data_IF_285836019777
#
_entry.id   IF_285836019777
#
_cell.length_a   1.000
_cell.length_b   1.000
_cell.length_c   1.000
_cell.angle_alpha   90.00
_cell.angle_beta   90.00
_cell.angle_gamma   90.00
#
_symmetry.space_group_name_H-M   'P 1'
#
loop_
_entity.id
_entity.type
_entity.pdbx_description
1 polymer ?
#
# COMPACT_ATOMS: atom_id res chain seq x y z
N UNK A 1 4.14 -26.74 6.89
CA UNK A 1 5.35 -25.92 6.56
C UNK A 1 4.73 -24.26 6.66
N UNK A 2 4.99 -23.37 7.86
CA UNK A 2 4.88 -21.98 7.36
C UNK A 2 5.71 -21.50 6.19
N UNK A 3 5.21 -21.06 5.73
CA UNK A 3 6.25 -19.93 4.90
C UNK A 3 6.50 -18.41 5.58
N UNK A 4 7.50 -17.95 6.21
CA UNK A 4 7.69 -17.12 7.28
C UNK A 4 6.94 -15.64 6.82
N UNK A 5 7.38 -15.87 5.17
CA UNK A 5 6.51 -14.18 4.72
C UNK A 5 5.18 -14.31 4.48
N UNK A 6 4.53 -15.85 3.55
CA UNK A 6 3.27 -15.28 4.09
C UNK A 6 2.18 -15.56 5.31
N UNK A 7 2.93 -16.00 6.10
CA UNK A 7 2.72 -16.00 7.62
C UNK A 7 2.78 -14.59 8.18
N UNK A 8 3.70 -13.59 7.74
CA UNK A 8 4.13 -12.40 8.34
C UNK A 8 3.03 -11.37 7.46
N UNK A 9 2.46 -11.55 6.04
CA UNK A 9 2.17 -11.17 5.62
C UNK A 9 0.60 -10.52 5.61
N UNK A 10 -0.19 -11.92 5.94
CA UNK A 10 -1.65 -12.42 6.68
C UNK A 10 -1.41 -11.74 7.88
N UNK A 11 -0.33 -11.95 8.82
CA UNK A 11 -0.60 -10.87 10.15
C UNK A 11 -0.25 -9.74 9.92
N UNK A 12 0.08 -9.31 8.92
CA UNK A 12 0.07 -7.75 8.62
C UNK A 12 -1.59 -7.14 8.25
N UNK A 13 -1.97 -8.13 7.52
CA UNK A 13 -3.21 -7.95 7.29
C UNK A 13 -4.14 -8.07 8.31
N UNK A 14 -4.41 -8.92 8.49
CA UNK A 14 -5.39 -9.36 10.32
C UNK A 14 -4.76 -7.96 11.06
N UNK A 15 -4.14 -7.71 11.38
CA UNK A 15 -3.92 -6.13 12.30
C UNK A 15 -4.36 -5.00 11.65
N UNK A 16 -4.00 -4.96 10.34
CA UNK A 16 -4.78 -3.52 10.27
C UNK A 16 -6.46 -3.56 9.90
N UNK A 17 -6.74 -4.89 9.84
CA UNK A 17 -8.23 -4.94 9.63
C UNK A 17 -8.71 -5.01 11.24
N UNK A 18 -8.10 -5.83 11.92
CA UNK A 18 -8.28 -5.54 13.71
C UNK A 18 -8.63 -3.54 13.24
N UNK A 19 -8.50 -2.92 13.15
CA UNK A 19 -8.82 -1.07 13.25
C UNK A 19 -9.85 -0.95 12.84
N UNK A 20 -10.64 -0.43 13.17
CA UNK A 20 -12.19 -0.15 12.68
C UNK A 20 -12.16 1.34 12.01
N UNK A 21 -11.40 2.07 12.40
CA UNK A 21 -10.67 3.29 11.37
C UNK A 21 -9.76 2.91 10.28
N UNK A 22 -8.86 2.33 10.07
CA UNK A 22 -8.27 1.65 8.99
C UNK A 22 -9.03 0.76 7.71
N UNK A 23 -10.07 -0.13 8.55
CA UNK A 23 -11.30 -0.13 7.78
C UNK A 23 -12.05 0.78 7.32
N UNK A 24 -12.15 1.72 7.47
CA UNK A 24 -12.76 2.75 7.34
C UNK A 24 -12.10 3.47 6.15
N UNK A 25 -11.09 3.32 6.12
CA UNK A 25 -10.07 4.63 5.02
C UNK A 25 -10.68 3.95 3.75
N UNK A 26 -9.62 2.43 4.11
CA UNK A 26 -9.94 1.07 3.26
C UNK A 26 -11.41 1.48 2.68
N UNK A 27 -12.42 1.37 3.39
CA UNK A 27 -13.70 1.60 2.58
C UNK A 27 -13.69 2.85 1.73
N UNK A 28 -13.94 3.73 2.12
CA UNK A 28 -13.66 5.00 1.32
C UNK A 28 -12.45 5.15 0.19
N UNK A 29 -11.06 4.24 0.08
CA UNK A 29 -10.95 3.91 -0.66
C UNK A 29 -11.18 3.42 -1.69
N UNK A 30 -11.89 2.36 -1.62
CA UNK A 30 -12.64 1.98 -2.39
C UNK A 30 -13.80 2.14 -3.39
N UNK A 31 -14.49 3.13 -2.03
CA UNK A 31 -15.53 4.01 -3.08
C UNK A 31 -14.57 4.65 -4.02
N UNK A 32 -13.76 5.39 -3.90
CA UNK A 32 -12.90 5.97 -4.64
C UNK A 32 -12.25 5.42 -5.95
N UNK A 33 -11.92 4.65 -5.44
CA UNK A 33 -11.61 3.94 -6.71
C UNK A 33 -12.92 3.14 -7.71
N UNK A 34 -13.59 2.34 -7.37
CA UNK A 34 -14.81 1.98 -7.98
C UNK A 34 -15.35 3.68 -8.91
N UNK A 35 -15.59 4.60 -8.06
CA UNK A 35 -15.81 6.19 -8.73
C UNK A 35 -14.90 6.23 -10.03
N UNK A 36 -13.69 6.53 -9.59
CA UNK A 36 -12.80 7.14 -10.29
C UNK A 36 -12.65 5.78 -11.97
N UNK A 37 -12.74 4.78 -11.51
CA UNK A 37 -13.03 3.46 -12.76
C UNK A 37 -13.92 3.45 -13.79
N UNK A 38 -15.30 3.89 -12.89
CA UNK A 38 -16.74 4.39 -13.88
C UNK A 38 -16.49 5.72 -14.19
N UNK A 39 -16.18 6.76 -13.77
CA UNK A 39 -16.45 7.83 -14.60
C UNK A 39 -15.03 7.62 -15.78
N UNK A 40 -14.01 7.12 -15.45
CA UNK A 40 -13.06 7.02 -16.73
C UNK A 40 -13.40 6.27 -17.79
N UNK A 41 -14.51 5.07 -17.45
CA UNK A 41 -14.87 4.44 -17.89
C UNK A 41 -16.24 5.04 -19.24
N UNK A 42 -17.14 5.96 -18.46
CA UNK A 42 -18.02 6.90 -19.18
C UNK A 42 -17.51 8.10 -19.68
N UNK A 43 -16.43 8.02 -19.54
CA UNK A 43 -15.47 9.34 -20.11
C UNK A 43 -14.94 8.93 -21.73
N UNK A 44 -14.72 7.65 -21.75
CA UNK A 44 -14.40 6.93 -23.35
C UNK A 44 -15.38 7.35 -24.12
N UNK A 45 -16.65 7.68 -23.54
CA UNK A 45 -18.46 7.50 -24.74
C UNK A 45 -18.34 9.22 -24.11
N UNK A 46 -18.54 9.63 -23.22
CA UNK A 46 -19.08 11.35 -23.41
C UNK A 46 -17.40 11.94 -22.96
N UNK A 47 -16.37 12.06 -23.78
CA UNK A 47 -15.23 13.22 -23.48
C UNK A 47 -15.30 14.04 -22.76
N UNK A 48 -15.64 15.10 -23.43
CA UNK A 48 -15.91 16.76 -22.53
C UNK A 48 -17.09 16.49 -21.26
N UNK A 49 -17.97 15.88 -21.09
CA UNK A 49 -18.43 16.16 -20.21
C UNK A 49 -17.45 15.09 -18.77
N UNK A 50 -17.09 13.93 -19.24
CA UNK A 50 -15.81 13.06 -18.33
C UNK A 50 -14.21 14.15 -17.86
N UNK A 51 -13.81 14.56 -18.88
CA UNK A 51 -12.86 15.31 -18.58
C UNK A 51 -13.27 16.35 -17.81
N UNK A 52 -13.95 17.36 -17.72
CA UNK A 52 -14.44 18.44 -16.73
C UNK A 52 -14.88 17.58 -15.02
N UNK A 53 -15.40 16.44 -15.26
CA UNK A 53 -16.30 15.87 -14.25
C UNK A 53 -14.59 15.10 -13.50
N UNK A 54 -14.10 14.28 -13.99
CA UNK A 54 -12.73 13.86 -13.55
C UNK A 54 -11.85 14.72 -12.84
N UNK A 55 -11.23 16.11 -13.71
CA UNK A 55 -10.84 17.03 -13.11
C UNK A 55 -11.30 17.71 -12.34
N UNK A 56 -12.82 17.92 -12.01
CA UNK A 56 -13.54 18.90 -11.05
C UNK A 56 -13.63 17.78 -9.64
N UNK A 57 -14.05 16.76 -9.62
CA UNK A 57 -14.62 16.01 -8.93
C UNK A 57 -13.50 14.64 -8.19
N UNK A 58 -12.75 13.93 -9.25
CA UNK A 58 -12.05 12.98 -9.00
C UNK A 58 -10.59 13.62 -7.84
N UNK A 59 -10.07 14.56 -8.04
CA UNK A 59 -9.62 14.69 -6.61
C UNK A 59 -9.91 14.98 -5.53
N UNK A 60 -11.46 15.40 -4.85
CA UNK A 60 -11.75 15.44 -4.28
C UNK A 60 -11.15 13.94 -2.62
N UNK A 61 -11.31 12.78 -3.63
CA UNK A 61 -10.88 11.60 -2.48
C UNK A 61 -9.37 12.05 -2.48
N UNK A 62 -8.46 12.25 -2.95
CA UNK A 62 -6.97 11.88 -2.65
C UNK A 62 -7.15 13.20 -1.70
N UNK A 63 -7.61 14.75 -1.69
CA UNK A 63 -7.67 16.06 -1.24
C UNK A 63 -8.22 15.16 0.12
N UNK A 64 -8.98 14.34 0.41
CA UNK A 64 -9.52 13.37 1.26
C UNK A 64 -8.84 13.14 2.38
N UNK A 65 -7.39 12.30 1.69
CA UNK A 65 -6.70 11.34 2.29
C UNK A 65 -5.35 12.47 2.82
N UNK A 66 -5.04 13.55 1.69
CA UNK A 66 -4.46 14.24 2.32
C UNK A 66 -4.76 15.07 3.32
N UNK A 67 -5.70 15.64 3.29
CA UNK A 67 -6.38 16.21 4.89
C UNK A 67 -6.60 15.10 5.86
N UNK A 68 -6.70 14.09 6.06
CA UNK A 68 -6.32 13.06 7.06
C UNK A 68 -5.32 12.36 7.38
N UNK A 69 -4.13 12.76 6.20
CA UNK A 69 -3.05 12.52 6.68
C UNK A 69 -2.38 13.82 7.16
N UNK A 70 -2.58 15.25 7.00
CA UNK A 70 -1.91 16.55 7.45
C UNK A 70 -2.75 15.99 9.29
N UNK A 71 -4.08 15.54 9.24
CA UNK A 71 -4.44 15.74 10.96
C UNK A 71 -4.05 14.46 11.57
N UNK A 72 -3.51 13.30 10.55
CA UNK A 72 -2.84 12.40 11.34
C UNK A 72 -1.16 13.04 11.92
N UNK A 73 -0.55 13.66 11.48
CA UNK A 73 0.52 14.05 11.31
C UNK A 73 0.53 15.16 13.20
N UNK A 74 -0.67 15.70 13.07
CA UNK A 74 -0.48 16.54 14.51
C UNK A 74 -1.68 15.60 15.55
N UNK A 75 -1.87 14.43 14.96
CA UNK A 75 -2.72 13.54 16.10
C UNK A 75 -3.70 13.37 16.78
N UNK A 76 -4.68 14.35 15.16
CA UNK A 76 -6.05 14.52 15.52
C UNK A 76 -6.85 13.49 14.60
N UNK A 77 -5.99 12.08 14.13
CA UNK A 77 -7.06 11.50 13.19
C UNK A 77 -8.25 11.20 13.88
N UNK A 78 -8.72 11.10 14.97
CA UNK A 78 -9.78 10.84 16.08
C UNK A 78 -10.83 11.84 15.24
N UNK A 79 -10.45 13.02 15.10
CA UNK A 79 -11.39 13.77 14.14
C UNK A 79 -12.25 13.74 12.97
N UNK A 80 -11.32 12.85 11.94
CA UNK A 80 -11.80 12.58 10.80
C UNK A 80 -12.54 10.91 11.05
N UNK A 81 -11.81 9.72 11.51
CA UNK A 81 -12.69 8.80 11.94
C UNK A 81 -12.41 8.44 13.04
N UNK A 82 -13.67 8.04 13.77
CA UNK A 82 -13.83 7.44 14.99
C UNK A 82 -13.25 5.90 14.79
N UNK A 83 -12.69 5.62 16.31
CA UNK A 83 -12.24 4.19 16.47
C UNK A 83 -13.92 3.54 16.90
N UNK A 84 -14.10 3.93 17.54
CA UNK A 84 -15.84 3.04 18.62
C UNK A 84 -16.93 3.17 17.46
N UNK A 85 -17.27 4.44 16.72
CA UNK A 85 -18.29 3.63 15.69
C UNK A 85 -18.38 4.49 14.60
N UNK A 86 -19.02 3.50 13.54
CA UNK A 86 -19.18 3.82 12.18
C UNK A 86 -20.34 5.41 11.54
N UNK A 87 -20.87 5.49 12.45
CA UNK A 87 -22.02 6.19 12.26
C UNK A 87 -21.57 7.40 12.71
N UNK A 88 -20.78 7.67 13.37
CA UNK A 88 -19.63 8.62 13.41
C UNK A 88 -18.21 9.22 12.80
N UNK A 89 -17.90 7.98 12.20
CA UNK A 89 -16.92 7.95 10.75
C UNK A 89 -17.55 8.76 9.87
N UNK A 90 -18.95 8.30 9.59
CA UNK A 90 -19.83 8.59 8.42
C UNK A 90 -20.00 10.42 8.25
N UNK A 91 -20.82 10.50 9.40
CA UNK A 91 -20.75 12.08 9.79
C UNK A 91 -19.33 12.98 9.57
N UNK A 92 -18.21 12.28 10.72
CA UNK A 92 -16.76 12.78 10.11
C UNK A 92 -16.65 13.19 8.54
N UNK A 93 -16.77 11.77 7.75
CA UNK A 93 -16.54 11.82 6.22
C UNK A 93 -17.22 12.99 5.31
N UNK A 94 -18.41 12.63 5.73
CA UNK A 94 -19.15 14.07 4.94
C UNK A 94 -18.65 15.88 5.39
N UNK A 95 -18.41 15.70 6.14
CA UNK A 95 -17.86 17.26 7.21
C UNK A 95 -16.07 17.40 6.07
N UNK A 96 -15.80 16.58 6.43
CA UNK A 96 -14.03 16.38 5.72
C UNK A 96 -13.84 16.48 3.96
N UNK A 97 -14.71 15.59 3.77
CA UNK A 97 -15.51 15.33 2.07
C UNK A 97 -15.62 17.28 1.50
N UNK A 98 -16.57 17.40 2.32
CA UNK A 98 -16.74 19.17 2.10
C UNK A 98 -15.34 19.74 2.22
N UNK A 99 -14.95 19.80 3.06
CA UNK A 99 -14.23 20.31 3.58
C UNK A 99 -12.45 20.34 2.34
N UNK A 100 -12.58 19.23 1.63
CA UNK A 100 -11.40 18.58 0.79
C UNK A 100 -12.19 19.44 -0.52
N UNK A 101 -13.63 19.55 -0.64
CA UNK A 101 -13.52 19.73 -2.03
C UNK A 101 -13.63 21.35 -2.29
N UNK A 102 -13.81 22.33 -0.99
CA UNK A 102 -12.74 23.54 -0.90
C UNK A 102 -11.56 23.46 -1.47
N UNK A 103 -11.01 23.06 -0.46
CA UNK A 103 -9.48 23.28 -0.39
C UNK A 103 -9.03 22.68 -2.06
N UNK A 104 -9.38 21.75 -2.54
CA UNK A 104 -9.39 20.93 -4.28
C UNK A 104 -9.58 22.74 -5.15
N UNK A 105 -10.87 22.63 -5.18
CA UNK A 105 -10.97 24.15 -5.51
C UNK A 105 -10.03 24.99 -5.22
N UNK A 106 -9.60 25.33 -4.13
CA UNK A 106 -8.54 26.50 -3.93
C UNK A 106 -7.18 25.75 -4.14
N UNK A 107 -6.85 24.59 -4.33
CA UNK A 107 -5.66 24.22 -5.01
C UNK A 107 -5.90 23.94 -6.80
N UNK A 108 -6.64 24.19 -7.14
CA UNK A 108 -7.10 24.48 -8.64
C UNK A 108 -6.66 25.51 -9.11
N UNK A 109 -7.36 26.74 -8.33
CA UNK A 109 -7.19 28.01 -8.65
C UNK A 109 -5.59 28.32 -8.49
N UNK A 110 -4.78 27.79 -7.89
CA UNK A 110 -3.51 28.31 -7.37
C UNK A 110 -2.39 27.61 -8.51
N UNK A 111 -3.60 26.50 -9.00
CA UNK A 111 -2.05 25.59 -10.25
C UNK A 111 -1.35 24.30 -8.80
N UNK A 112 -1.54 24.50 -7.73
CA UNK A 112 -0.80 23.28 -6.83
C UNK A 112 -1.42 22.16 -7.03
N UNK A 113 -2.78 21.94 -7.20
CA UNK A 113 -3.38 20.69 -7.63
C UNK A 113 -2.26 19.70 -9.05
N UNK A 114 -1.60 20.38 -9.63
CA UNK A 114 -0.60 19.61 -10.54
C UNK A 114 0.50 19.00 -9.92
N UNK A 115 1.30 19.72 -9.08
CA UNK A 115 2.13 19.62 -8.02
C UNK A 115 1.97 18.51 -7.44
N UNK A 116 1.03 18.41 -6.36
CA UNK A 116 0.34 17.16 -5.53
C UNK A 116 -0.31 16.21 -6.37
N UNK A 117 -0.81 16.20 -7.27
CA UNK A 117 -1.24 15.39 -8.15
C UNK A 117 -0.50 14.58 -8.81
N UNK A 118 0.15 15.45 -9.61
CA UNK A 118 1.25 14.52 -10.81
C UNK A 118 2.43 14.04 -10.20
N UNK A 119 3.09 15.49 -9.37
CA UNK A 119 4.40 15.55 -8.70
C UNK A 119 4.23 14.72 -7.21
N UNK A 120 3.27 14.38 -6.28
CA UNK A 120 3.32 14.06 -5.21
C UNK A 120 2.65 12.79 -5.10
N UNK A 121 1.69 12.56 -5.74
CA UNK A 121 0.60 11.34 -5.41
C UNK A 121 0.90 10.35 -6.27
N UNK A 122 1.06 11.10 -7.92
CA UNK A 122 1.21 9.88 -9.60
C UNK A 122 2.65 9.56 -9.06
N UNK A 123 3.85 10.39 -9.07
CA UNK A 123 4.91 10.06 -9.28
C UNK A 123 5.45 9.33 -7.83
N UNK A 124 4.92 9.66 -6.79
CA UNK A 124 4.89 8.87 -5.33
C UNK A 124 4.82 7.78 -5.35
N UNK A 125 3.65 7.76 -5.59
CA UNK A 125 2.85 5.81 -6.11
C UNK A 125 4.02 5.47 -6.64
N UNK A 126 4.44 5.83 -7.45
CA UNK A 126 5.34 4.76 -8.91
C UNK A 126 6.63 4.21 -8.12
N UNK A 127 7.15 5.29 -7.44
CA UNK A 127 8.29 5.56 -6.59
C UNK A 127 7.73 4.56 -5.13
N UNK A 128 6.73 4.54 -4.54
CA UNK A 128 6.55 3.62 -3.89
C UNK A 128 6.53 2.30 -3.73
N UNK A 129 5.39 1.96 -5.19
CA UNK A 129 5.51 0.26 -5.74
C UNK A 129 7.06 -0.11 -5.93
N UNK A 130 7.90 0.92 -6.75
CA UNK A 130 9.33 0.36 -6.93
C UNK A 130 10.26 0.21 -5.28
N UNK A 131 9.94 0.93 -4.33
CA UNK A 131 10.21 0.73 -3.20
C UNK A 131 10.02 -0.12 -2.38
N UNK A 132 8.81 -0.82 -2.55
CA UNK A 132 7.83 -2.01 -2.15
C UNK A 132 8.72 -3.18 -2.45
N UNK A 133 8.64 -3.22 -4.29
CA UNK A 133 9.80 -4.16 -4.94
C UNK A 133 11.03 -4.78 -4.68
N UNK A 134 11.64 -3.57 -4.45
CA UNK A 134 13.04 -3.54 -4.05
C UNK A 134 13.14 -4.02 -2.79
N UNK A 135 12.63 -3.36 -1.97
CA UNK A 135 12.75 -3.86 -0.24
C UNK A 135 12.31 -5.07 -0.29
N UNK A 136 10.95 -5.98 -0.52
CA UNK A 136 10.80 -6.99 -0.78
C UNK A 136 11.79 -8.30 -1.26
N UNK A 137 12.30 -8.06 -2.48
CA UNK A 137 13.31 -8.47 -2.85
C UNK A 137 14.92 -8.91 -2.13
N UNK A 138 14.94 -7.45 -2.02
CA UNK A 138 16.50 -7.43 -1.02
C UNK A 138 16.35 -7.54 0.10
N UNK A 139 15.26 -7.52 0.72
CA UNK A 139 15.42 -7.66 2.43
C UNK A 139 14.97 -9.78 2.69
N UNK A 140 15.01 -10.11 1.85
CA UNK A 140 15.42 -11.77 2.10
C UNK A 140 16.89 -11.76 2.30
N UNK A 141 17.65 -10.90 1.65
CA UNK A 141 19.44 -11.25 1.55
C UNK A 141 19.73 -10.60 3.09
N UNK A 142 18.93 -10.11 3.98
CA UNK A 142 19.59 -9.60 5.48
C UNK A 142 19.74 -10.80 6.23
N UNK A 143 18.67 -12.09 6.12
CA UNK A 143 18.41 -12.87 7.14
C UNK A 143 19.41 -14.04 6.86
N UNK A 144 19.76 -14.37 5.42
CA UNK A 144 20.55 -15.55 5.66
C UNK A 144 21.90 -15.00 4.88
N UNK A 145 23.16 -15.88 5.97
CA UNK A 145 24.26 -16.02 5.27
C UNK A 145 24.62 -17.39 5.00
N UNK A 146 24.88 -17.40 3.16
CA UNK A 146 24.90 -18.81 2.92
C UNK A 146 26.71 -18.93 2.70
N UNK A 147 27.21 -19.48 3.39
CA UNK A 147 29.01 -19.72 3.19
C UNK A 147 29.17 -20.62 1.81
N UNK A 148 28.31 -21.67 1.19
CA UNK A 148 28.42 -22.30 0.24
C UNK A 148 27.46 -22.23 -0.58
N UNK A 149 27.51 -22.08 -1.95
CA UNK A 149 26.43 -22.23 -3.03
C UNK A 149 26.62 -23.35 -3.74
N UNK A 150 25.26 -23.69 -4.11
CA UNK A 150 25.48 -25.21 -4.96
C UNK A 150 25.82 -24.42 -6.48
N UNK A 151 26.53 -25.30 -7.67
CA UNK A 151 25.99 -24.51 -8.96
C UNK A 151 25.43 -24.70 -9.81
N UNK A 152 23.92 -25.47 -9.63
CA UNK A 152 22.58 -25.24 -9.64
C UNK A 152 22.16 -23.96 -9.53
N UNK A 153 22.27 -23.65 -7.90
CA UNK A 153 21.28 -22.29 -7.83
C UNK A 153 21.79 -21.56 -8.57
N UNK A 154 23.58 -21.42 -8.48
CA UNK A 154 24.23 -20.37 -9.20
C UNK A 154 23.41 -19.96 -11.10
N UNK A 155 23.28 -21.59 -11.07
CA UNK A 155 23.13 -21.53 -12.47
C UNK A 155 21.67 -20.67 -13.14
N UNK A 156 20.54 -21.07 -12.02
CA UNK A 156 19.56 -20.50 -12.01
C UNK A 156 19.41 -19.11 -11.92
N UNK A 157 20.41 -18.68 -10.83
CA UNK A 157 20.05 -16.99 -10.76
C UNK A 157 20.66 -16.18 -11.92
N UNK A 158 22.04 -16.57 -12.73
CA UNK A 158 22.74 -16.21 -14.09
C UNK A 158 21.76 -16.20 -14.99
N UNK A 159 20.70 -17.75 -14.88
CA UNK A 159 19.82 -17.80 -15.86
C UNK A 159 18.61 -16.76 -16.15
N UNK A 160 18.18 -16.08 -14.87
CA UNK A 160 17.30 -15.23 -14.93
C UNK A 160 17.30 -14.06 -14.70
N UNK A 161 19.03 -12.98 -14.67
CA UNK A 161 19.66 -12.44 -15.01
C UNK A 161 19.64 -11.98 -16.71
N UNK A 162 20.14 -13.05 -17.06
CA UNK A 162 19.93 -13.41 -18.72
C UNK A 162 18.31 -13.16 -19.38
N UNK A 163 17.67 -14.10 -18.78
CA UNK A 163 16.66 -13.67 -19.07
C UNK A 163 15.32 -12.47 -19.19
N UNK A 164 16.20 -11.72 -18.50
CA UNK A 164 15.72 -10.45 -17.92
C UNK A 164 16.04 -9.53 -19.41
N UNK A 165 17.43 -10.00 -19.71
CA UNK A 165 17.75 -8.78 -20.99
C UNK A 165 16.58 -9.56 -22.14
N UNK A 166 16.37 -11.14 -22.21
CA UNK A 166 15.71 -11.70 -22.99
C UNK A 166 13.98 -10.93 -23.31
N UNK A 167 13.58 -11.27 -21.89
CA UNK A 167 12.18 -10.42 -21.96
C UNK A 167 12.21 -8.72 -22.42
N UNK A 168 12.90 -8.02 -21.85
CA UNK A 168 13.03 -6.65 -22.17
C UNK A 168 13.09 -6.35 -23.77
N UNK A 169 14.65 -7.23 -24.59
CA UNK A 169 14.60 -6.56 -26.21
C UNK A 169 13.63 -7.71 -26.56
N UNK A 170 13.30 -8.99 -26.32
CA UNK A 170 11.97 -9.30 -26.75
C UNK A 170 10.42 -9.20 -27.03
N UNK A 171 10.21 -8.22 -25.76
CA UNK A 171 9.18 -8.01 -25.86
C UNK A 171 9.35 -6.45 -27.00
N UNK A 172 10.39 -5.72 -26.51
CA UNK A 172 10.37 -4.67 -27.74
C UNK A 172 10.41 -4.78 -29.14
N UNK A 173 11.21 -5.86 -29.86
CA UNK A 173 10.88 -6.44 -31.06
C UNK A 173 10.02 -7.03 -31.49
N UNK A 174 8.78 -7.97 -30.76
CA UNK A 174 8.02 -8.74 -30.85
C UNK A 174 6.66 -7.30 -30.87
N UNK A 175 6.77 -6.20 -30.32
CA UNK A 175 5.58 -5.07 -29.58
C UNK A 175 6.15 -4.15 -30.99
N UNK A 176 6.86 -4.00 -31.60
CA UNK A 176 7.53 -3.71 -32.51
C UNK A 176 6.75 -3.84 -33.95
N UNK A 177 7.10 -5.51 -34.31
CA UNK A 177 7.17 -6.18 -35.16
C UNK A 177 5.32 -6.08 -35.18
N UNK A 178 4.40 -6.24 -34.29
CA UNK A 178 3.37 -6.39 -34.30
C UNK A 178 2.62 -4.95 -34.51
N UNK A 179 2.87 -4.04 -33.95
CA UNK A 179 2.90 -2.43 -34.38
C UNK A 179 2.60 -2.23 -35.75
N UNK A 180 4.09 -2.19 -36.28
CA UNK A 180 4.09 -2.13 -37.73
C UNK A 180 3.15 -3.17 -38.62
N UNK A 181 2.91 -4.88 -38.26
CA UNK A 181 1.90 -5.54 -38.91
C UNK A 181 0.68 -4.89 -39.20
N UNK A 182 0.13 -4.68 -37.68
CA UNK A 182 -1.18 -4.31 -37.50
C UNK A 182 -1.30 -2.57 -37.99
N UNK A 183 -0.79 -1.60 -38.16
CA UNK A 183 -0.86 -0.01 -38.15
C UNK A 183 -0.14 0.25 -39.29
N UNK A 184 0.22 -0.41 -39.83
CA UNK A 184 1.28 -0.15 -41.44
C UNK A 184 2.70 0.52 -40.87
N UNK A 185 2.22 0.84 -39.85
CA UNK A 185 3.58 1.80 -39.12
C UNK A 185 4.10 1.81 -38.16
N UNK A 186 5.13 2.44 -37.52
CA UNK A 186 5.36 2.75 -36.02
C UNK A 186 5.24 4.33 -36.08
N UNK A 187 4.48 4.78 -35.34
CA UNK A 187 4.11 5.50 -34.56
C UNK A 187 6.02 6.45 -34.11
N UNK A 188 6.74 7.62 -34.64
CA UNK A 188 7.96 7.88 -34.77
C UNK A 188 8.40 8.55 -32.67
N UNK A 189 7.39 9.28 -32.43
CA UNK A 189 7.15 9.56 -30.68
C UNK A 189 7.51 8.19 -30.42
N UNK A 190 6.13 7.82 -30.30
CA UNK A 190 5.97 6.39 -29.07
C UNK A 190 6.97 5.40 -29.56
N UNK A 191 7.86 5.42 -30.78
CA UNK A 191 8.96 4.01 -30.90
C UNK A 191 9.96 4.98 -29.84
N UNK A 192 10.11 5.98 -30.16
CA UNK A 192 11.23 6.84 -29.96
C UNK A 192 11.51 6.75 -28.08
N UNK A 193 10.03 6.98 -27.62
CA UNK A 193 9.43 6.77 -25.56
C UNK A 193 10.19 5.45 -25.27
N UNK A 194 9.42 4.04 -26.48
CA UNK A 194 9.62 2.81 -26.16
C UNK A 194 11.17 2.50 -26.06
N UNK A 195 11.89 3.17 -26.66
CA UNK A 195 13.38 2.99 -27.17
C UNK A 195 14.34 3.44 -25.85
N UNK A 196 14.00 4.58 -26.06
CA UNK A 196 14.73 5.15 -24.85
C UNK A 196 14.27 4.53 -23.33
N UNK A 197 12.84 3.74 -23.11
CA UNK A 197 12.65 3.63 -21.75
C UNK A 197 13.20 1.89 -22.06
N UNK A 198 13.00 1.02 -22.76
CA UNK A 198 14.04 -0.13 -22.92
C UNK A 198 15.44 0.04 -22.73
N UNK A 199 16.18 1.41 -23.19
CA UNK A 199 17.29 1.44 -23.12
C UNK A 199 17.55 1.88 -21.66
N UNK A 200 16.41 2.52 -20.95
CA UNK A 200 16.87 2.64 -19.41
C UNK A 200 17.14 0.99 -18.66
N UNK A 201 15.92 0.36 -19.11
CA UNK A 201 15.67 -1.00 -18.74
C UNK A 201 16.64 -2.01 -18.74
N UNK A 202 17.53 -2.03 -19.56
CA UNK A 202 18.79 -2.58 -20.01
C UNK A 202 19.75 -1.98 -19.59
N UNK A 203 19.86 -0.43 -19.09
CA UNK A 203 21.06 0.20 -18.56
C UNK A 203 20.85 -0.52 -16.81
N UNK A 204 19.53 -0.32 -16.59
CA UNK A 204 19.21 -0.75 -14.69
C UNK A 204 19.74 -2.44 -14.82
N UNK A 205 19.51 -3.05 -16.21
CA UNK A 205 19.95 -4.55 -15.98
C UNK A 205 21.65 -4.71 -16.10
N UNK A 206 21.99 -3.78 -16.59
CA UNK A 206 23.67 -3.65 -16.61
C UNK A 206 24.13 -3.51 -15.25
N UNK A 207 23.50 -2.04 -14.76
CA UNK A 207 24.49 -1.93 -13.94
C UNK A 207 23.65 -3.13 -12.13
N UNK A 208 22.91 -3.42 -12.48
CA UNK A 208 22.35 -5.11 -11.66
C UNK A 208 23.39 -5.56 -11.66
N UNK A 209 23.81 -6.37 -12.88
CA UNK A 209 24.98 -7.27 -13.39
C UNK A 209 26.06 -6.87 -12.81
N UNK A 210 26.65 -5.71 -13.22
CA UNK A 210 27.86 -5.39 -12.42
C UNK A 210 27.73 -5.95 -11.01
N UNK A 211 27.20 -5.00 -10.27
CA UNK A 211 26.83 -5.27 -8.94
C UNK A 211 26.80 -6.78 -8.37
N UNK A 212 26.18 -7.24 -9.26
CA UNK A 212 25.81 -9.09 -8.92
C UNK A 212 27.24 -9.51 -8.82
N UNK A 213 27.78 -9.39 -9.92
CA UNK A 213 29.80 -9.46 -10.26
C UNK A 213 30.22 -9.12 -8.40
N UNK A 214 30.57 -7.96 -8.55
CA UNK A 214 31.05 -7.37 -7.64
C UNK A 214 30.40 -7.69 -5.73
N UNK A 215 29.02 -8.30 -6.22
CA UNK A 215 28.60 -8.70 -4.51
C UNK A 215 28.80 -10.47 -4.84
N UNK A 216 28.98 -11.26 -5.41
CA UNK A 216 28.93 -12.40 -5.95
C UNK A 216 28.93 -13.71 -4.98
N UNK A 217 29.72 -13.09 -3.88
CA UNK A 217 29.70 -14.08 -2.39
C UNK A 217 28.61 -13.49 -1.64
N UNK A 218 27.86 -13.06 -1.26
CA UNK A 218 26.83 -12.36 -0.65
C UNK A 218 25.36 -12.87 -1.48
N UNK A 219 24.02 -13.78 -0.22
CA UNK A 219 23.42 -13.22 -0.71
C UNK A 219 22.12 -13.01 -1.38
N UNK A 220 22.89 -11.40 -1.28
CA UNK A 220 22.20 -10.60 -1.89
C UNK A 220 21.91 -10.42 -3.26
N UNK A 221 22.44 -11.23 -3.87
CA UNK A 221 22.67 -11.48 -5.34
C UNK A 221 21.91 -12.08 -5.93
N UNK A 222 21.57 -13.58 -5.41
CA UNK A 222 19.96 -14.18 -5.47
C UNK A 222 19.03 -13.00 -6.22
N UNK A 223 18.60 -12.44 -4.35
CA UNK A 223 17.56 -11.12 -4.67
C UNK A 223 17.90 -9.86 -5.82
N UNK A 224 19.01 -9.78 -6.05
CA UNK A 224 19.13 -8.86 -7.09
C UNK A 224 19.09 -9.06 -8.90
N UNK A 225 19.27 -11.01 -8.83
CA UNK A 225 18.68 -11.31 -9.86
C UNK A 225 17.44 -11.39 -10.01
N UNK A 226 16.17 -11.80 -8.86
CA UNK A 226 15.01 -11.47 -8.69
C UNK A 226 14.71 -10.42 -9.34
N UNK A 227 15.00 -9.15 -8.76
CA UNK A 227 14.55 -7.78 -8.50
C UNK A 227 14.67 -7.50 -10.29
N UNK A 228 15.66 -7.52 -10.87
CA UNK A 228 15.97 -7.62 -12.23
C UNK A 228 15.05 -8.43 -13.23
N UNK A 229 14.49 -9.73 -13.02
CA UNK A 229 13.51 -10.19 -13.87
C UNK A 229 11.96 -9.38 -13.50
N UNK A 230 12.14 -9.19 -11.91
CA UNK A 230 10.42 -8.44 -11.78
C UNK A 230 10.28 -6.85 -12.30
N UNK A 231 11.84 -6.16 -12.31
CA UNK A 231 11.73 -5.17 -12.98
C UNK A 231 11.78 -5.11 -14.79
N UNK A 232 11.99 -6.00 -15.30
CA UNK A 232 11.74 -6.37 -16.75
C UNK A 232 10.70 -6.81 -17.01
N UNK A 233 10.14 -7.54 -16.07
CA UNK A 233 8.50 -8.38 -16.71
C UNK A 233 7.43 -6.87 -16.56
N UNK A 234 7.90 -5.98 -15.34
CA UNK A 234 7.24 -4.74 -15.01
C UNK A 234 7.37 -3.74 -16.37
N UNK A 235 8.61 -3.53 -16.72
CA UNK A 235 9.06 -3.10 -17.86
C UNK A 235 7.90 -3.62 -19.05
N UNK A 236 8.26 -4.70 -19.35
CA UNK A 236 7.83 -5.44 -20.25
C UNK A 236 5.97 -5.28 -20.81
N UNK A 237 5.55 -5.46 -19.60
CA UNK A 237 3.97 -4.99 -19.27
C UNK A 237 3.95 -3.05 -19.89
N UNK A 238 4.82 -2.34 -19.44
CA UNK A 238 4.89 -1.17 -20.28
C UNK A 238 4.91 -0.75 -21.46
N UNK A 239 6.12 -1.57 -22.07
CA UNK A 239 6.33 -1.36 -23.23
C UNK A 239 5.19 -2.00 -23.72
N UNK A 240 4.29 -2.95 -24.01
CA UNK A 240 3.05 -3.62 -24.32
C UNK A 240 1.85 -2.45 -24.37
N UNK A 241 1.76 -1.66 -23.05
CA UNK A 241 0.66 -1.03 -23.07
C UNK A 241 1.09 0.92 -24.13
N UNK A 242 2.30 0.66 -24.27
CA UNK A 242 2.80 2.00 -25.07
C UNK A 242 2.77 1.14 -26.62
N UNK A 243 3.29 0.21 -27.15
CA UNK A 243 3.79 -0.35 -27.87
C UNK A 243 2.27 -1.08 -28.76
N UNK A 244 1.72 -1.46 -28.13
CA UNK A 244 -0.21 -2.06 -28.86
C UNK A 244 -0.93 -1.31 -29.62
N UNK A 245 -1.23 -2.07 -31.20
CA UNK A 245 -1.79 -1.04 -31.93
C UNK A 245 -3.24 -0.42 -31.00
N UNK A 246 -3.38 0.78 -31.56
CA UNK A 246 -4.58 1.77 -30.99
C UNK A 246 -6.18 0.91 -31.24
N UNK A 247 -6.82 0.34 -30.65
CA UNK A 247 -7.89 0.10 -30.83
C UNK A 247 -9.28 0.74 -29.59
N UNK A 248 -10.17 0.77 -30.45
CA UNK A 248 -11.35 1.67 -29.82
C UNK A 248 -11.82 0.65 -28.82
N UNK A 249 -11.73 -0.66 -28.41
CA UNK A 249 -11.92 -1.98 -27.51
C UNK A 249 -11.23 -1.87 -26.60
N UNK A 250 -12.19 -2.01 -25.43
CA UNK A 250 -11.52 -2.01 -23.94
C UNK A 250 -10.60 -3.03 -23.91
N UNK A 251 -9.22 -2.83 -23.52
CA UNK A 251 -7.89 -3.73 -23.66
C UNK A 251 -8.47 -4.44 -21.72
N UNK A 252 -9.03 -5.39 -22.21
CA UNK A 252 -9.36 -6.46 -21.26
C UNK A 252 -7.90 -7.16 -20.16
N UNK A 253 -6.45 -7.28 -21.19
CA UNK A 253 -5.19 -7.64 -20.75
C UNK A 253 -4.51 -6.35 -19.88
N UNK A 254 -4.65 -5.22 -20.53
CA UNK A 254 -4.19 -3.99 -19.97
C UNK A 254 -5.05 -4.02 -18.78
N UNK A 255 -6.10 -3.68 -18.64
CA UNK A 255 -6.75 -3.25 -17.43
C UNK A 255 -7.02 -5.04 -16.37
N UNK A 256 -6.45 -6.08 -16.48
CA UNK A 256 -6.68 -6.89 -15.63
C UNK A 256 -5.69 -7.17 -14.94
N UNK A 257 -3.85 -6.63 -15.79
CA UNK A 257 -2.82 -6.61 -14.98
C UNK A 257 -2.48 -5.36 -14.14
N UNK A 258 -3.42 -4.15 -14.35
CA UNK A 258 -3.18 -2.92 -13.96
C UNK A 258 -4.11 -3.28 -12.84
N UNK A 259 -5.34 -3.90 -13.01
CA UNK A 259 -5.45 -4.46 -11.39
C UNK A 259 -4.92 -4.94 -10.63
N UNK A 260 -4.98 -6.06 -10.92
CA UNK A 260 -3.89 -7.29 -10.52
C UNK A 260 -2.73 -6.48 -9.86
N UNK A 261 -1.67 -5.59 -10.39
CA UNK A 261 -0.51 -5.00 -9.77
C UNK A 261 -1.14 -4.24 -9.15
N UNK A 262 -2.23 -3.19 -8.65
CA UNK A 262 -2.80 -1.78 -8.05
C UNK A 262 -2.78 -2.78 -6.75
N UNK A 263 -3.92 -4.08 -6.73
CA UNK A 263 -4.38 -4.79 -5.75
C UNK A 263 -3.21 -5.03 -4.94
N UNK A 264 -2.24 -5.95 -5.74
CA UNK A 264 -1.38 -6.41 -5.12
C UNK A 264 -0.12 -5.45 -4.38
N UNK A 265 0.22 -4.27 -4.64
CA UNK A 265 0.75 -3.49 -4.33
C UNK A 265 0.03 -2.94 -2.78
N UNK A 266 -1.46 -2.43 -2.91
CA UNK A 266 -2.32 -1.55 -1.98
C UNK A 266 -2.14 -3.00 -0.56
N UNK A 267 -2.97 -4.14 -1.30
CA UNK A 267 -2.30 -5.56 0.11
C UNK A 267 -1.27 -5.47 0.90
N UNK A 268 -0.33 -5.13 0.31
CA UNK A 268 1.13 -5.50 0.60
C UNK A 268 1.24 -3.89 1.40
N UNK A 269 1.05 -2.56 0.76
CA UNK A 269 0.98 -1.73 1.78
C UNK A 269 0.45 -1.74 3.38
N UNK A 270 -1.10 -2.55 2.77
CA UNK A 270 -1.93 -2.79 4.21
C UNK A 270 -1.11 -3.65 5.35
N UNK A 271 -0.52 -4.67 4.57
CA UNK A 271 0.22 -5.74 5.37
C UNK A 271 1.23 -4.99 6.23
N UNK A 272 2.00 -3.75 5.32
CA UNK A 272 3.25 -3.56 5.72
C UNK A 272 2.71 -2.64 7.21
N UNK A 273 1.19 -1.86 6.67
CA UNK A 273 0.83 -0.77 7.69
C UNK A 273 0.21 -1.55 9.25
N UNK A 274 -0.18 -2.92 8.90
CA UNK A 274 -0.68 -3.48 10.09
C UNK A 274 0.42 -4.21 10.71
N UNK A 275 1.32 -4.49 10.25
CA UNK A 275 3.13 -4.85 10.65
C UNK A 275 3.39 -3.96 11.50
N UNK A 276 3.13 -2.64 11.28
CA UNK A 276 3.88 -1.50 12.17
C UNK A 276 3.02 -1.06 13.37
N UNK A 277 1.85 -1.47 13.58
CA UNK A 277 0.97 -1.22 14.16
C UNK A 277 1.53 -2.46 15.72
N UNK A 278 1.85 -3.77 15.24
CA UNK A 278 2.00 -4.34 16.07
C UNK A 278 3.96 -3.93 16.30
N UNK A 279 4.77 -3.46 15.66
CA UNK A 279 5.98 -3.61 16.19
C UNK A 279 5.67 -1.96 17.19
N UNK A 280 4.95 -1.13 17.02
CA UNK A 280 5.03 0.11 17.85
C UNK A 280 4.30 0.20 19.10
N UNK A 281 3.93 -1.14 19.63
CA UNK A 281 2.81 -0.32 20.91
C UNK A 281 4.00 -0.39 22.21
N UNK A 282 5.47 -0.34 21.58
CA UNK A 282 6.15 -0.29 23.01
C UNK A 282 7.36 0.45 22.53
N UNK A 283 7.23 1.55 21.48
CA UNK A 283 8.11 2.72 21.10
C UNK A 283 7.96 4.26 20.81
N UNK A 284 8.01 4.59 22.01
CA UNK A 284 8.02 6.32 22.23
C UNK A 284 9.17 7.03 21.69
N UNK A 285 8.70 7.32 20.45
CA UNK A 285 9.75 8.10 19.76
C UNK A 285 8.93 9.76 19.86
N UNK A 286 9.73 10.84 19.01
CA UNK A 286 8.91 12.29 18.96
C UNK A 286 8.80 12.54 17.84
N UNK A 287 9.06 11.58 16.98
CA UNK A 287 8.10 12.31 15.71
C UNK A 287 7.43 10.72 15.10
N UNK A 288 6.19 10.39 15.73
CA UNK A 288 5.71 8.88 15.69
C UNK A 288 4.93 9.22 14.34
N UNK A 289 5.67 8.37 12.96
CA UNK A 289 4.18 8.20 12.01
C UNK A 289 3.72 7.12 12.74
N UNK A 290 2.56 7.28 12.86
CA UNK A 290 1.46 6.82 12.91
C UNK A 290 1.24 5.59 12.25
N UNK A 291 0.24 4.58 12.77
CA UNK A 291 -0.34 3.72 11.46
C UNK A 291 -1.34 4.31 10.59
N UNK A 292 -1.97 4.97 10.97
CA UNK A 292 -2.78 6.34 10.26
C UNK A 292 -2.38 7.04 9.02
N UNK A 293 -1.86 7.79 9.32
CA UNK A 293 -0.49 8.47 8.64
C UNK A 293 -0.06 7.49 7.63
N UNK A 294 0.63 6.53 8.09
CA UNK A 294 1.14 5.46 6.60
C UNK A 294 0.07 5.20 6.01
N UNK A 295 -1.33 4.62 6.27
CA UNK A 295 -2.43 4.31 5.65
C UNK A 295 -2.90 5.52 4.85
N UNK A 296 -3.16 6.85 5.53
CA UNK A 296 -3.65 7.75 4.60
C UNK A 296 -2.52 8.23 4.08
N UNK A 297 -1.35 8.50 4.26
CA UNK A 297 -0.29 8.81 2.46
C UNK A 297 -0.65 7.84 1.54
N UNK A 298 -0.87 6.67 1.74
CA UNK A 298 -0.67 5.39 1.27
C UNK A 298 -1.99 5.54 0.34
N UNK A 299 -3.26 5.64 0.55
CA UNK A 299 -4.38 5.98 0.19
C UNK A 299 -4.39 7.85 -0.44
N UNK A 300 -3.61 8.22 -0.29
CA UNK A 300 -3.50 9.78 -0.72
C UNK A 300 -2.92 9.33 -2.46
N UNK A 301 -1.80 8.56 -2.45
CA UNK A 301 -0.62 8.32 -2.99
C UNK A 301 -1.62 7.19 -4.34
N UNK A 302 -2.24 6.39 -3.72
CA UNK A 302 -2.57 5.49 -4.41
C UNK A 302 -3.90 6.13 -5.51
N UNK A 303 -5.14 6.55 -4.54
CA UNK A 303 -6.17 7.15 -5.44
C UNK A 303 -5.62 8.25 -6.18
N UNK A 304 -4.85 9.46 -5.80
CA UNK A 304 -4.02 10.13 -6.48
C UNK A 304 -3.46 9.54 -8.08
N UNK A 305 -3.05 8.85 -7.79
CA UNK A 305 -2.56 7.76 -8.91
C UNK A 305 -3.25 7.45 -10.28
N UNK A 306 -4.60 6.90 -9.59
CA UNK A 306 -5.65 6.70 -10.08
C UNK A 306 -6.59 7.93 -10.60
N UNK A 307 -6.50 9.02 -10.28
CA UNK A 307 -7.37 10.08 -10.68
C UNK A 307 -6.36 10.52 -11.58
N UNK A 308 -5.08 10.76 -11.56
CA UNK A 308 -4.49 11.03 -13.19
C UNK A 308 -4.15 10.62 -13.83
N UNK A 309 -4.20 9.08 -13.71
CA UNK A 309 -4.19 8.05 -14.88
C UNK A 309 -5.31 7.99 -15.42
N UNK A 310 -6.47 8.10 -14.86
CA UNK A 310 -7.64 8.42 -15.47
C UNK A 310 -7.73 9.73 -16.23
N UNK A 311 -7.17 10.95 -15.74
CA UNK A 311 -7.18 12.46 -16.53
C UNK A 311 -6.40 12.66 -17.52
N UNK A 312 -5.28 11.60 -17.76
CA UNK A 312 -4.07 11.11 -18.92
C UNK A 312 -5.21 10.39 -19.43
N UNK A 313 -5.96 9.32 -19.44
CA UNK A 313 -6.55 8.82 -20.74
C UNK A 313 -7.58 9.76 -20.80
N UNK A 314 -8.54 10.65 -20.43
CA UNK A 314 -9.29 11.73 -20.87
C UNK A 314 -8.91 12.75 -21.67
N UNK A 315 -7.71 13.51 -21.01
CA UNK A 315 -7.43 14.81 -21.61
C UNK A 315 -6.38 14.56 -23.16
N UNK A 316 -6.27 13.47 -23.23
CA UNK A 316 -5.64 13.59 -24.47
C UNK A 316 -6.03 13.56 -25.58
N UNK A 317 -6.20 14.06 -26.43
CA UNK A 317 -6.40 14.11 -28.58
C UNK A 317 -5.42 13.40 -28.41
N UNK A 318 -4.73 12.81 -28.73
CA UNK A 318 -3.59 11.95 -29.67
C UNK A 318 -3.29 10.30 -28.97
N UNK A 319 -2.03 10.19 -30.18
CA UNK A 319 -1.73 8.61 -29.45
C UNK A 319 -0.55 8.99 -28.58
N UNK A 320 0.14 9.79 -28.13
CA UNK A 320 1.11 9.59 -27.13
C UNK A 320 0.76 10.11 -25.73
N UNK A 321 -0.62 10.85 -25.70
CA UNK A 321 -0.86 11.40 -24.60
C UNK A 321 -1.55 9.96 -23.82
N UNK A 322 -2.52 9.62 -24.09
CA UNK A 322 -2.91 8.18 -23.95
C UNK A 322 -1.80 6.84 -23.19
N UNK A 323 -0.67 7.25 -23.59
CA UNK A 323 0.28 6.52 -23.44
C UNK A 323 1.74 7.10 -22.50
N UNK A 324 1.19 8.53 -22.15
CA UNK A 324 2.54 9.62 -21.32
C UNK A 324 2.66 9.02 -19.89
N UNK A 325 1.28 7.95 -19.28
CA UNK A 325 1.40 7.80 -18.24
C UNK A 325 2.53 6.56 -17.48
N UNK A 326 2.01 5.44 -18.64
CA UNK A 326 3.39 4.23 -19.19
C UNK A 326 4.35 5.03 -19.68
N UNK A 327 4.40 6.26 -20.20
CA UNK A 327 5.84 6.21 -20.38
C UNK A 327 6.19 6.62 -19.83
N UNK A 328 5.93 7.44 -18.21
CA UNK A 328 6.23 8.14 -17.05
C UNK A 328 7.59 6.82 -16.27
N UNK A 329 5.94 5.78 -16.41
CA UNK A 329 6.63 4.47 -15.09
C UNK A 329 7.71 4.37 -15.92
N UNK A 330 7.68 3.66 -17.07
CA UNK A 330 8.67 3.35 -17.95
C UNK A 330 9.56 3.59 -17.64
N UNK A 331 10.43 5.22 -17.33
CA UNK A 331 11.76 5.91 -16.76
C UNK A 331 11.70 6.13 -15.47
N UNK A 332 10.41 6.23 -14.62
CA UNK A 332 10.84 6.23 -13.22
C UNK A 332 10.31 5.30 -11.97
N UNK A 333 10.44 3.94 -12.53
CA UNK A 333 10.58 2.73 -12.29
C UNK A 333 11.54 2.11 -12.32
N UNK A 334 12.02 1.46 -13.34
CA UNK A 334 13.70 1.34 -12.93
C UNK A 334 14.66 2.38 -12.77
N UNK A 335 14.34 3.70 -12.78
CA UNK A 335 15.67 4.66 -12.11
C UNK A 335 15.40 4.60 -10.50
N UNK A 336 13.98 4.26 -9.79
CA UNK A 336 14.20 4.37 -8.28
C UNK A 336 13.92 3.06 -8.13
N UNK A 337 14.09 1.83 -8.78
CA UNK A 337 14.36 0.69 -8.25
C UNK A 337 16.29 0.54 -8.24
N UNK A 338 16.74 1.12 -9.44
CA UNK A 338 18.11 1.07 -8.97
C UNK A 338 18.97 2.05 -7.80
N UNK A 339 18.02 3.13 -7.77
CA UNK A 339 18.52 4.20 -6.33
C UNK A 339 18.68 2.92 -4.94
N UNK A 340 17.20 2.51 -4.92
CA UNK A 340 16.66 1.37 -3.66
C UNK A 340 17.74 0.36 -3.67
N UNK A 341 18.76 -0.22 -4.86
CA UNK A 341 19.02 -1.31 -4.68
C UNK A 341 20.86 -0.85 -4.28
N UNK A 342 21.27 0.43 -4.91
CA UNK A 342 22.68 1.16 -4.45
C UNK A 342 22.50 1.51 -2.92
N UNK A 343 21.04 2.34 -2.59
CA UNK A 343 21.02 2.32 -1.10
C UNK A 343 21.13 1.07 0.13
N UNK A 344 20.64 0.05 -0.85
CA UNK A 344 20.61 -1.17 0.23
C UNK A 344 21.75 -1.81 0.46
N UNK A 345 22.03 -1.60 -0.86
CA UNK A 345 24.09 -2.56 -0.73
C UNK A 345 24.79 -1.39 0.07
N UNK A 346 24.48 -0.16 -0.19
CA UNK A 346 25.42 0.93 1.06
C UNK A 346 24.94 0.56 2.41
N UNK A 347 24.19 -0.07 2.74
CA UNK A 347 23.40 0.02 4.29
C UNK A 347 23.85 -1.55 4.28
N UNK A 348 23.55 -2.29 3.45
CA UNK A 348 24.54 -3.89 3.91
C UNK A 348 25.56 -3.92 4.20
N UNK A 349 26.64 -3.15 3.84
CA UNK A 349 27.82 -2.97 4.22
C UNK A 349 28.09 -2.58 5.20
N UNK A 350 26.96 -1.97 6.12
CA UNK A 350 27.23 -1.82 7.67
C UNK A 350 26.94 -2.63 8.13
N UNK A 351 28.22 -3.25 9.13
CA UNK A 351 27.40 -4.14 10.37
C UNK A 351 26.51 -4.17 10.87
N UNK A 352 25.60 -5.47 10.75
CA UNK A 352 24.15 -5.44 11.04
C UNK A 352 24.12 -5.07 12.47
N UNK A 353 23.49 -3.34 12.66
CA UNK A 353 22.83 -3.59 14.48
C UNK A 353 22.07 -4.73 14.53
N UNK A 354 22.12 -5.36 15.78
CA UNK A 354 21.64 -6.86 16.41
C UNK A 354 19.88 -6.31 16.24
N UNK A 355 19.10 -6.85 15.46
CA UNK A 355 18.08 -6.85 15.39
C UNK A 355 17.99 -7.22 16.68
N UNK A 356 17.12 -6.56 17.82
CA UNK A 356 16.29 -6.71 18.77
C UNK A 356 14.94 -7.51 18.22
N UNK A 357 15.32 -8.89 18.15
CA UNK A 357 13.57 -9.38 17.90
C UNK A 357 13.12 -9.93 19.53
N UNK A 358 12.16 -9.15 19.86
CA UNK A 358 11.47 -9.47 20.74
C UNK A 358 11.04 -10.76 21.11
N UNK A 359 12.25 -11.51 21.83
CA UNK A 359 12.23 -12.70 22.04
C UNK A 359 10.39 -12.75 22.87
N UNK A 360 9.84 -13.42 21.93
CA UNK A 360 8.23 -14.16 22.53
C UNK A 360 8.44 -15.26 23.61
N UNK A 361 9.68 -15.49 24.15
CA UNK A 361 9.71 -16.95 24.89
C UNK A 361 10.16 -16.50 26.28
N UNK A 362 9.91 -15.50 26.57
CA UNK A 362 9.99 -14.81 27.93
C UNK A 362 9.19 -15.39 28.55
N UNK A 363 8.96 -16.17 29.16
CA UNK A 363 8.23 -16.81 30.86
C UNK A 363 6.88 -15.75 31.19
N UNK A 364 5.62 -16.75 30.39
CA UNK A 364 5.19 -16.57 32.03
C UNK A 364 5.66 -16.22 33.12
N UNK A 365 5.70 -15.23 33.78
CA UNK A 365 5.71 -14.38 35.48
C UNK A 365 4.37 -15.04 35.97
N UNK A 366 4.73 -16.57 36.31
CA UNK A 366 3.96 -17.18 37.26
C UNK A 366 4.57 -16.01 38.60
N UNK A 367 3.08 -15.37 38.89
CA UNK A 367 3.12 -15.25 40.72
C UNK A 367 3.67 -16.01 41.34
N UNK A 368 5.02 -15.63 42.00
CA UNK A 368 5.20 -16.43 42.90
C UNK A 368 4.27 -16.68 44.44
N UNK A 369 3.20 -17.60 44.09
CA UNK A 369 2.54 -18.20 45.32
C UNK A 369 3.59 -18.09 46.16
N UNK A 370 3.63 -17.31 47.29
CA UNK A 370 3.80 -17.69 48.86
C UNK A 370 3.57 -19.28 49.25
N UNK A 371 4.36 -19.83 48.94
CA UNK A 371 4.39 -21.46 49.68
C UNK A 371 4.18 -20.94 51.25
N UNK A 372 3.04 -21.48 51.77
CA UNK A 372 2.74 -21.29 53.57
C UNK A 372 3.81 -22.49 54.12
N UNK A 373 4.51 -21.43 54.98
CA UNK A 373 4.78 -22.08 56.03
C UNK A 373 4.25 -22.74 56.28
N UNK A 374 4.44 -24.60 56.36
CA UNK A 374 4.77 -25.68 57.01
C UNK A 374 3.89 -25.11 58.38
N UNK A 375 2.58 -26.43 58.20
CA UNK A 375 2.28 -26.85 59.66
C UNK A 375 3.09 -27.39 61.34
N UNK A 376 2.71 -26.96 61.89
CA UNK A 376 3.30 -27.49 63.41
C UNK A 376 1.99 -28.27 63.78
N UNK A 377 1.70 -29.27 64.16
CA UNK A 377 0.98 -30.45 65.01
C UNK A 377 0.89 -29.66 66.09
N UNK A 378 0.10 -29.62 66.53
CA UNK A 378 -0.65 -29.86 67.97
C UNK A 378 -1.11 -28.73 69.41
N UNK A 379 -2.32 -29.45 69.62
CA UNK A 379 -2.95 -29.10 71.10
C UNK A 379 -4.21 -27.41 70.64
N UNK A 380 -5.43 -28.26 71.00
CA UNK A 380 -6.59 -28.03 71.82
C UNK A 380 -6.58 -26.60 72.89
N UNK A 381 -7.38 -25.77 72.80
CA UNK A 381 -8.71 -25.59 73.66
C UNK A 381 -9.69 -24.32 73.13
N UNK A 382 -11.19 -24.30 73.32
CA UNK A 382 -11.89 -23.39 73.23
C UNK A 382 -11.32 -22.54 73.23
N UNK A 383 -12.42 -21.45 72.79
CA UNK A 383 -13.99 -20.85 73.00
C UNK A 383 -14.87 -20.51 71.27
N UNK A 384 -16.07 -20.91 71.76
CA UNK A 384 -17.51 -20.74 71.87
C UNK A 384 -17.85 -19.41 71.78
N UNK A 385 -18.65 -18.75 71.68
CA UNK A 385 -20.02 -17.86 71.31
C UNK A 385 -19.92 -16.99 70.27
N UNK A 386 -20.62 -16.24 69.60
CA UNK A 386 -21.75 -16.33 69.44
C UNK A 386 -22.83 -15.42 68.25
N UNK A 387 -23.90 -15.81 67.54
CA UNK A 387 -24.91 -15.00 67.41
C UNK A 387 -24.92 -13.88 67.73
N UNK A 388 -25.40 -13.02 66.57
CA UNK A 388 -26.58 -12.32 66.32
C UNK A 388 -26.90 -11.67 64.48
N UNK A 389 -28.16 -12.14 63.78
CA UNK A 389 -28.78 -12.02 63.05
C UNK A 389 -29.41 -10.40 63.54
N UNK A 390 -31.01 -9.88 63.10
CA UNK A 390 -30.63 -9.37 61.68
C UNK A 390 -31.40 -7.94 61.33
N UNK A 391 -31.44 -7.40 60.81
CA UNK A 391 -32.55 -6.61 59.96
C UNK A 391 -33.00 -6.41 58.52
N UNK A 392 -34.76 -6.84 58.26
CA UNK A 392 -35.27 -6.89 57.37
C UNK A 392 -36.07 -5.39 56.80
N UNK A 393 -36.21 -5.34 56.27
CA UNK A 393 -37.37 -5.01 54.96
C UNK A 393 -37.19 -5.07 54.02
N UNK A 394 -37.98 -5.92 52.79
CA UNK A 394 -39.11 -6.65 52.31
C UNK A 394 -39.68 -5.22 51.34
N UNK A 395 -39.83 -5.44 50.16
CA UNK A 395 -40.90 -5.86 48.76
C UNK A 395 -41.34 -4.51 48.65
N UNK A 396 -41.80 -4.27 47.63
CA UNK A 396 -42.96 -4.69 46.29
C UNK A 396 -42.80 -4.66 44.83
N UNK A 397 -43.16 -5.89 44.28
CA UNK A 397 -43.50 -5.75 42.79
C UNK A 397 -44.98 -4.77 42.56
N UNK A 398 -44.84 -4.76 40.73
CA UNK A 398 -45.78 -4.50 40.13
C UNK A 398 -46.06 -3.44 39.22
N UNK A 399 -45.64 -3.86 37.54
CA UNK A 399 -46.65 -4.09 36.60
C UNK A 399 -47.35 -3.01 36.68
N UNK A 400 -47.30 -1.96 35.39
CA UNK A 400 -48.26 -2.24 34.48
C UNK A 400 -48.32 -1.55 33.68
N UNK A 401 -48.32 -1.55 31.92
CA UNK A 401 -48.75 -0.51 30.54
C UNK A 401 -49.68 -0.09 30.80
N UNK A 402 -49.63 1.16 30.04
CA UNK A 402 -50.42 1.52 29.31
C UNK A 402 -50.09 2.63 27.89
N UNK A 403 -50.53 2.73 26.70
CA UNK A 403 -50.37 3.75 25.53
C UNK A 403 -51.12 5.39 26.02
N UNK A 404 -50.70 6.24 25.29
CA UNK A 404 -51.59 6.76 24.72
C UNK A 404 -51.18 7.66 23.68
N UNK A 405 -50.76 8.16 22.68
CA UNK A 405 -50.83 9.04 21.72
C UNK A 405 -50.97 10.39 22.00
N UNK A 406 -50.81 11.46 21.50
CA UNK A 406 -51.42 12.56 21.05
C UNK A 406 -50.31 13.64 20.09
N UNK A 407 -50.87 13.32 19.05
CA UNK A 407 -50.95 14.62 17.90
C UNK A 407 -50.48 16.21 18.09
N UNK A 408 -49.88 16.88 17.52
CA UNK A 408 -50.13 18.15 17.20
C UNK A 408 -49.59 18.42 16.29
N UNK A 409 -50.00 19.43 15.04
CA UNK A 409 -49.14 20.03 14.57
C UNK A 409 -49.28 21.89 14.25
N UNK A 410 -48.26 22.40 13.74
CA UNK A 410 -48.94 23.82 13.90
C UNK A 410 -47.32 24.73 14.27
N UNK A 411 -46.74 25.38 13.20
CA UNK A 411 -46.93 26.43 12.14
C UNK A 411 -45.49 26.28 11.44
#
# INVERSE_FOLDING_TARGET
>A
MEIPVLTRFINGLKLFFESKRLRWFFVIFIVSTIFTILFREIGRFFEGFATGFIAIIGGIFPTYFLVAALMAIIGLQRFVASDESYKRSFIYTIIWMLFSTILYAMLWVTGMVFFLMIGVSFLGWIAFQAYLSSRSALGYAEKVQIESRSKVVTFVFGSLHLLSYIIVIGAFIVLGIWNIATSGGLDLPTAAAALIGAGFALGFNFLNGLIMIRERKRVTVDNLAVLGLFVSLYVAYFLYNIMKPVSATVDLVSLTIDIGISVFFILYAMSSVGLTLASRAHLDTRWKITSELAATITFFLASGYLVVQSLFDVLSNGLLGDRIPDVIKLFVFPFVALMMEVLFIRRSRKEPRPVVVPDFTEESEEEPITEESKEPDVDLEEVMESEEEPTYTEDVEEEETSDEEEETDWE
#
